data_IF_884906353979
#
_entry.id   IF_884906353979
#
_cell.length_a   1.000
_cell.length_b   1.000
_cell.length_c   1.000
_cell.angle_alpha   90.00
_cell.angle_beta   90.00
_cell.angle_gamma   90.00
#
_symmetry.space_group_name_H-M   'P 1'
#
loop_
_entity.id
_entity.type
_entity.pdbx_description
1 polymer ?
#
# COMPACT_ATOMS: atom_id res chain seq x y z
N UNK A 1 6.67 6.36 -1.18
CA UNK A 1 5.63 6.16 -1.29
C UNK A 1 4.92 7.31 -2.59
N UNK A 2 4.77 7.31 -3.65
CA UNK A 2 3.21 8.26 -4.41
C UNK A 2 1.99 8.25 -4.42
N UNK A 3 1.28 9.35 -4.24
CA UNK A 3 0.06 9.06 -4.69
C UNK A 3 -0.23 10.66 -5.93
N UNK A 4 -0.06 9.23 -7.17
CA UNK A 4 -0.57 10.53 -8.51
C UNK A 4 -1.91 11.06 -8.58
N UNK A 5 -2.58 10.58 -8.04
CA UNK A 5 -4.43 10.48 -8.24
C UNK A 5 -4.82 12.14 -7.61
N UNK A 6 -5.85 12.39 -8.13
CA UNK A 6 -6.48 13.58 -7.88
C UNK A 6 -7.30 13.53 -5.88
N UNK A 7 -7.22 12.70 -5.82
CA UNK A 7 -8.16 11.76 -4.61
C UNK A 7 -7.19 11.66 -3.07
N UNK A 8 -7.69 11.59 -2.09
CA UNK A 8 -7.01 11.57 -1.04
C UNK A 8 -7.12 9.97 -1.09
N UNK A 9 -5.56 9.22 -0.64
CA UNK A 9 -5.71 7.91 -0.22
C UNK A 9 -5.83 7.59 0.89
N UNK A 10 -6.05 6.53 1.83
CA UNK A 10 -6.14 6.21 3.04
C UNK A 10 -5.58 4.82 3.20
N UNK A 11 -4.26 4.75 3.23
CA UNK A 11 -4.21 3.42 3.65
C UNK A 11 -4.26 2.62 5.32
N UNK A 12 -4.99 1.65 5.58
CA UNK A 12 -4.99 0.99 6.68
C UNK A 12 -4.30 -0.07 6.98
N UNK A 13 -3.24 -0.86 6.39
CA UNK A 13 -2.44 -1.85 6.27
C UNK A 13 -1.43 -1.66 5.53
N UNK A 14 -0.10 -2.07 5.49
CA UNK A 14 1.32 -2.68 4.93
C UNK A 14 1.44 -4.06 5.39
N UNK A 15 1.84 -4.75 4.98
CA UNK A 15 1.97 -6.31 5.14
C UNK A 15 3.09 -7.50 3.81
N UNK A 16 3.82 -7.90 3.88
CA UNK A 16 3.95 -8.80 2.48
C UNK A 16 2.84 -10.12 2.50
N UNK A 17 1.69 -9.86 2.74
CA UNK A 17 1.19 -10.57 1.75
C UNK A 17 -0.73 -9.95 2.61
N UNK A 18 -1.82 -10.37 1.23
CA UNK A 18 -2.79 -10.60 1.95
C UNK A 18 -3.67 -10.65 3.44
N UNK A 19 -4.24 -9.73 4.02
CA UNK A 19 -4.67 -10.13 5.32
C UNK A 19 -3.54 -9.95 6.47
N UNK A 20 -2.01 -10.17 6.33
CA UNK A 20 -1.19 -10.22 7.03
C UNK A 20 -1.03 -9.22 7.94
N UNK A 21 -0.42 -9.35 9.21
CA UNK A 21 0.01 -8.55 10.37
C UNK A 21 1.13 -7.06 9.64
N UNK A 22 0.43 -5.81 10.35
CA UNK A 22 1.05 -4.44 9.32
C UNK A 22 2.56 -5.12 9.53
N UNK A 23 3.42 -4.63 9.06
CA UNK A 23 4.86 -4.64 8.96
C UNK A 23 5.55 -3.69 10.55
N UNK A 24 6.22 -3.79 11.17
CA UNK A 24 6.84 -3.38 12.67
C UNK A 24 6.82 -1.92 12.18
N UNK A 25 6.62 -0.76 13.09
CA UNK A 25 6.58 0.48 12.89
C UNK A 25 5.52 1.19 11.20
N UNK A 26 4.53 0.54 10.71
CA UNK A 26 3.84 0.96 10.09
C UNK A 26 2.67 1.55 10.87
N UNK A 27 1.64 2.79 10.80
CA UNK A 27 0.98 3.25 11.01
C UNK A 27 -0.13 3.48 9.75
N UNK A 28 -1.09 3.52 10.02
CA UNK A 28 -2.43 4.00 9.32
C UNK A 28 -2.32 5.50 8.68
N UNK A 29 -2.19 6.01 7.61
CA UNK A 29 -2.09 7.51 7.44
C UNK A 29 -2.91 7.50 5.69
N UNK A 30 -2.72 9.04 5.73
CA UNK A 30 -3.73 9.63 4.76
C UNK A 30 -2.68 10.41 3.77
N UNK A 31 -3.21 10.07 2.68
CA UNK A 31 -2.15 10.80 1.49
C UNK A 31 -2.82 11.56 0.63
N UNK A 32 -2.72 12.93 0.54
CA UNK A 32 -2.91 13.81 -0.27
C UNK A 32 -2.34 14.19 -1.86
N UNK A 33 -3.63 14.28 -2.47
CA UNK A 33 -3.52 14.44 -3.78
C UNK A 33 -2.48 14.66 -4.46
N UNK A 34 -1.79 14.33 -5.39
CA UNK A 34 0.09 14.97 -6.07
C UNK A 34 0.65 14.96 -5.05
N UNK A 35 0.73 13.76 -4.10
CA UNK A 35 1.89 14.12 -3.12
C UNK A 35 2.64 12.91 -3.04
N UNK A 36 3.89 12.93 -2.30
CA UNK A 36 5.06 11.93 -1.76
C UNK A 36 5.08 11.75 -0.23
N UNK A 37 4.75 10.40 0.17
CA UNK A 37 5.02 10.11 1.67
C UNK A 37 5.62 9.26 1.96
N UNK A 38 6.13 8.96 3.09
CA UNK A 38 6.90 7.98 3.33
C UNK A 38 6.50 7.42 4.37
N UNK A 39 5.87 5.53 3.77
CA UNK A 39 4.52 4.72 4.45
C UNK A 39 5.23 4.55 5.90
N UNK A 40 6.11 4.65 6.28
CA UNK A 40 6.72 3.90 7.76
C UNK A 40 6.52 1.95 7.18
N UNK A 41 7.07 1.60 8.34
CA UNK A 41 7.08 0.17 8.16
C UNK A 41 8.58 -0.19 7.90
N UNK A 42 8.84 -1.56 8.57
CA UNK A 42 10.41 -2.52 8.32
C UNK A 42 9.75 -2.78 6.89
N UNK A 43 11.08 -2.14 5.96
CA UNK A 43 11.04 -2.59 4.83
C UNK A 43 11.48 -4.29 4.47
N UNK A 44 12.17 -4.70 5.44
CA UNK A 44 12.43 -6.33 5.33
C UNK A 44 11.58 -7.10 5.47
N UNK A 45 10.02 -6.90 6.38
CA UNK A 45 9.00 -7.44 6.51
C UNK A 45 8.05 -6.83 5.18
N UNK A 46 8.20 -6.18 4.51
CA UNK A 46 7.09 -5.91 3.65
C UNK A 46 7.56 -6.99 2.24
N UNK A 47 8.83 -7.29 2.53
CA UNK A 47 9.14 -8.06 0.99
C UNK A 47 9.37 -8.12 -0.20
N UNK A 48 9.39 -8.50 -1.18
CA UNK A 48 9.29 -7.73 -2.62
C UNK A 48 7.74 -7.80 -3.04
N UNK A 49 6.65 -8.28 -2.69
CA UNK A 49 5.87 -8.32 -2.88
C UNK A 49 4.95 -7.47 -1.59
N UNK A 50 4.77 -6.38 -1.46
CA UNK A 50 3.89 -5.76 -0.91
C UNK A 50 2.40 -6.02 -0.85
N UNK A 51 1.63 -5.65 0.04
CA UNK A 51 0.48 -5.23 -0.25
C UNK A 51 0.14 -4.77 1.15
N UNK A 52 -0.55 -3.43 0.56
CA UNK A 52 -1.02 -1.78 0.93
C UNK A 52 -2.62 -2.12 1.28
N UNK A 53 -3.53 -1.68 2.32
CA UNK A 53 -4.53 -2.23 2.31
C UNK A 53 -5.21 -0.42 2.24
N UNK A 54 -5.75 -0.09 0.96
CA UNK A 54 -6.63 1.09 1.19
C UNK A 54 -7.97 0.70 1.35
N UNK A 55 -9.05 2.21 1.67
CA UNK A 55 -10.15 2.55 1.64
C UNK A 55 -10.80 3.05 0.81
N UNK A 56 -11.68 2.84 0.65
CA UNK A 56 -12.59 3.14 -0.49
C UNK A 56 -13.23 4.35 -0.15
N UNK A 57 -14.18 5.00 -0.43
CA UNK A 57 -15.61 5.74 -0.47
C UNK A 57 -16.83 4.77 0.21
N UNK A 58 -16.87 4.08 -0.10
CA UNK A 58 -17.87 2.92 0.63
C UNK A 58 -17.16 2.26 1.94
N UNK A 59 -15.77 3.06 2.38
CA UNK A 59 -15.07 1.85 3.56
C UNK A 59 -14.67 0.37 3.50
N UNK A 60 -14.89 0.10 2.23
CA UNK A 60 -14.20 -0.98 2.20
C UNK A 60 -12.61 -0.90 1.88
N UNK A 61 -12.05 -2.43 2.35
CA UNK A 61 -10.61 -2.27 2.88
C UNK A 61 -10.34 -3.64 1.46
N UNK A 62 -9.59 -2.77 0.23
CA UNK A 62 -9.34 -3.21 -0.64
C UNK A 62 -7.90 -3.58 -0.66
N UNK A 63 -6.92 -4.13 -1.20
CA UNK A 63 -5.51 -4.87 -1.26
C UNK A 63 -5.53 -4.08 -3.15
N UNK A 64 -3.91 -3.60 -2.59
CA UNK A 64 -3.28 -3.26 -3.65
C UNK A 64 -1.80 -4.51 -3.42
N UNK A 65 -1.77 -5.38 -4.22
CA UNK A 65 -0.20 -5.69 -4.47
C UNK A 65 0.60 -5.23 -5.15
N UNK A 66 1.81 -4.78 -5.20
CA UNK A 66 3.07 -4.66 -5.88
C UNK A 66 3.82 -5.70 -5.90
N UNK A 67 4.87 -5.14 -7.04
CA UNK A 67 5.87 -5.85 -7.43
C UNK A 67 6.99 -5.14 -7.30
N UNK A 68 8.10 -5.30 -6.72
CA UNK A 68 9.28 -4.62 -5.96
C UNK A 68 10.35 -5.34 -7.30
N UNK A 69 11.00 -4.32 -7.91
CA UNK A 69 12.19 -4.25 -8.60
C UNK A 69 13.37 -3.87 -8.25
N UNK A 70 14.42 -4.41 -7.14
CA UNK A 70 15.39 -3.30 -6.64
C UNK A 70 14.66 -2.71 -5.44
N UNK A 71 14.69 -1.17 -5.60
CA UNK A 71 14.28 -0.21 -4.46
C UNK A 71 12.83 0.33 -5.14
N UNK A 72 12.81 -0.14 -6.16
CA UNK A 72 11.40 0.33 -6.88
C UNK A 72 10.02 -0.31 -6.73
N UNK A 73 9.03 0.18 -6.79
CA UNK A 73 7.62 -0.74 -6.37
C UNK A 73 6.59 -0.60 -7.56
N UNK A 74 6.31 -0.81 -8.35
CA UNK A 74 4.65 -0.51 -8.49
C UNK A 74 3.52 -1.68 -8.57
N UNK A 75 2.47 -0.78 -8.76
CA UNK A 75 1.29 -2.24 -8.15
C UNK A 75 0.81 -2.91 -10.00
N UNK A 76 1.12 -4.28 -8.81
CA UNK A 76 0.44 -5.22 -10.19
C UNK A 76 -1.07 -4.83 -10.33
N UNK A 77 -1.47 -4.28 -10.92
CA UNK A 77 -2.98 -4.28 -11.22
C UNK A 77 -3.58 -5.59 -11.41
N UNK A 78 -3.12 -6.43 -11.93
CA UNK A 78 -3.91 -7.90 -12.73
C UNK A 78 -4.32 -8.52 -11.27
N UNK A 79 -3.01 -8.57 -10.53
CA UNK A 79 -3.47 -9.37 -8.89
C UNK A 79 -4.13 -8.40 -8.10
N UNK A 80 -3.97 -6.88 -8.02
CA UNK A 80 -5.11 -5.96 -7.56
C UNK A 80 -6.23 -6.00 -7.76
N UNK A 81 -6.74 -6.30 -9.10
CA UNK A 81 -7.88 -5.90 -9.62
C UNK A 81 -8.95 -7.53 -9.72
N UNK A 82 -8.38 -8.57 -9.43
CA UNK A 82 -9.18 -10.07 -8.75
C UNK A 82 -8.74 -10.50 -7.57
N UNK A 83 -8.40 -9.42 -6.50
CA UNK A 83 -8.38 -9.38 -5.19
C UNK A 83 -10.18 -8.87 -4.25
#
# INVERSE_FOLDING_TARGET
MSNPTGYYVVLSNASNRMDGTPARGFSPLVIAPKSNVTLGGDASELGRSPVLTYVNDYGARLPLIFSCTDNSCAVDEAKSRKS
#
